data_IF_404242977631
#
_entry.id   IF_404242977631
#
_cell.length_a   1.000
_cell.length_b   1.000
_cell.length_c   1.000
_cell.angle_alpha   90.00
_cell.angle_beta   90.00
_cell.angle_gamma   90.00
#
_symmetry.space_group_name_H-M   'P 1'
#
loop_
_entity.id
_entity.type
_entity.pdbx_description
1 polymer ?
#
# COMPACT_ATOMS: atom_id res chain seq x y z
N UNK A 1 2.05 -12.68 -45.15
CA UNK A 1 1.98 -12.00 -44.10
C UNK A 1 0.67 -11.32 -44.12
N UNK A 2 0.01 -10.71 -43.48
CA UNK A 2 -1.34 -9.85 -43.29
C UNK A 2 -0.98 -8.62 -43.57
N UNK A 3 -1.22 -8.17 -44.79
CA UNK A 3 -0.44 -7.00 -44.66
C UNK A 3 -1.29 -5.88 -44.39
N UNK A 4 -0.99 -4.50 -44.69
CA UNK A 4 -2.00 -3.55 -44.25
C UNK A 4 -3.41 -3.63 -45.54
N UNK A 5 -3.41 -3.95 -46.33
CA UNK A 5 -4.94 -4.13 -47.68
C UNK A 5 -5.54 -5.01 -46.93
N UNK A 6 -4.77 -6.66 -46.41
CA UNK A 6 -5.67 -7.53 -45.86
C UNK A 6 -6.44 -6.91 -44.67
N UNK A 7 -5.95 -6.35 -44.28
CA UNK A 7 -6.44 -5.72 -42.65
C UNK A 7 -8.17 -4.43 -43.08
N UNK A 8 -7.44 -3.68 -43.67
CA UNK A 8 -8.11 -2.66 -44.44
C UNK A 8 -9.94 -3.73 -45.39
N UNK A 9 -9.23 -4.77 -45.79
CA UNK A 9 -10.47 -5.61 -46.26
C UNK A 9 -11.02 -6.23 -45.18
N UNK A 10 -10.69 -6.77 -44.23
CA UNK A 10 -11.70 -7.09 -43.33
C UNK A 10 -12.45 -6.30 -42.24
N UNK A 11 -11.56 -4.97 -42.05
CA UNK A 11 -12.36 -3.89 -41.48
C UNK A 11 -13.76 -3.22 -41.98
N UNK A 12 -13.27 -3.34 -43.82
CA UNK A 12 -14.82 -3.32 -44.41
C UNK A 12 -15.95 -4.43 -44.11
N UNK A 13 -15.53 -5.61 -44.47
CA UNK A 13 -16.27 -6.59 -44.14
C UNK A 13 -16.62 -6.57 -42.58
N UNK A 14 -16.65 -6.50 -41.45
CA UNK A 14 -16.72 -6.44 -40.28
C UNK A 14 -17.39 -4.86 -39.41
N UNK A 15 -17.19 -4.15 -41.31
CA UNK A 15 -18.29 -2.73 -40.97
C UNK A 15 -19.32 -2.63 -41.83
N UNK A 16 -19.37 -3.61 -42.31
CA UNK A 16 -20.80 -4.11 -43.64
C UNK A 16 -21.67 -4.86 -42.55
N UNK A 17 -21.02 -5.80 -41.76
CA UNK A 17 -22.07 -6.87 -40.87
C UNK A 17 -22.41 -5.87 -39.30
N UNK A 18 -21.69 -5.20 -39.03
CA UNK A 18 -21.63 -4.36 -37.55
C UNK A 18 -22.38 -3.51 -37.68
N UNK A 19 -21.69 -2.60 -38.94
CA UNK A 19 -21.92 -0.93 -39.18
C UNK A 19 -21.20 -0.19 -38.48
N UNK A 20 -20.92 0.91 -39.22
CA UNK A 20 -19.76 2.05 -38.92
C UNK A 20 -19.94 2.65 -37.49
N UNK A 21 -21.18 2.78 -37.14
CA UNK A 21 -22.08 3.65 -36.04
C UNK A 21 -21.67 2.67 -34.64
N UNK A 22 -21.19 0.93 -34.95
CA UNK A 22 -21.28 0.04 -33.61
C UNK A 22 -19.55 0.38 -33.42
N UNK A 23 -19.03 0.31 -34.38
CA UNK A 23 -17.49 0.39 -33.88
C UNK A 23 -17.02 1.30 -32.73
N UNK A 24 -17.50 2.58 -32.80
CA UNK A 24 -17.14 4.08 -32.12
C UNK A 24 -18.27 3.87 -30.83
N UNK A 25 -19.35 3.11 -31.15
CA UNK A 25 -20.11 2.79 -29.83
C UNK A 25 -19.54 1.83 -29.20
N UNK A 26 -19.33 0.78 -29.12
CA UNK A 26 -17.94 -0.30 -28.53
C UNK A 26 -17.26 -0.06 -28.13
N UNK A 27 -16.40 0.84 -28.66
CA UNK A 27 -15.18 2.03 -28.18
C UNK A 27 -15.25 2.64 -26.85
N UNK A 28 -16.64 3.56 -26.86
CA UNK A 28 -16.93 4.43 -26.15
C UNK A 28 -17.34 3.55 -24.46
N UNK A 29 -18.22 2.51 -24.87
CA UNK A 29 -19.04 1.43 -23.46
C UNK A 29 -17.38 1.22 -23.11
N UNK A 30 -16.79 0.16 -23.72
CA UNK A 30 -15.06 -0.37 -23.12
C UNK A 30 -14.65 0.38 -22.34
N UNK A 31 -14.22 1.81 -23.30
CA UNK A 31 -13.88 3.17 -22.26
C UNK A 31 -14.13 3.47 -21.27
N UNK A 32 -15.63 3.82 -21.05
CA UNK A 32 -16.34 4.27 -19.86
C UNK A 32 -16.24 2.71 -19.01
N UNK A 33 -16.07 1.54 -19.13
CA UNK A 33 -15.91 0.92 -18.30
C UNK A 33 -14.58 0.20 -17.83
N UNK A 34 -13.81 0.77 -18.58
CA UNK A 34 -12.56 0.42 -18.57
C UNK A 34 -11.87 2.38 -17.51
N UNK A 35 -12.64 2.84 -17.53
CA UNK A 35 -12.54 4.08 -16.76
C UNK A 35 -13.17 3.90 -15.49
N UNK A 36 -14.30 3.54 -15.05
CA UNK A 36 -14.90 2.79 -13.96
C UNK A 36 -14.42 1.77 -13.13
N UNK A 37 -14.02 0.79 -14.04
CA UNK A 37 -13.35 -0.19 -13.68
C UNK A 37 -11.28 -0.09 -12.83
N UNK A 38 -10.82 1.26 -13.62
CA UNK A 38 -9.93 1.88 -13.26
C UNK A 38 -9.86 2.29 -11.57
N UNK A 39 -11.27 3.55 -11.31
CA UNK A 39 -11.39 4.36 -10.56
C UNK A 39 -11.61 3.40 -8.91
N UNK A 40 -12.67 2.29 -9.48
CA UNK A 40 -12.61 1.06 -8.47
C UNK A 40 -11.43 0.50 -7.60
N UNK A 41 -10.66 0.09 -8.86
CA UNK A 41 -9.34 -0.22 -8.11
C UNK A 41 -8.79 0.56 -7.50
N UNK A 42 -8.74 1.93 -7.90
CA UNK A 42 -7.94 3.28 -7.24
C UNK A 42 -8.62 3.06 -5.77
N UNK A 43 -10.01 3.26 -5.48
CA UNK A 43 -10.43 3.54 -4.49
C UNK A 43 -10.45 2.24 -3.81
N UNK A 44 -10.61 0.80 -4.24
CA UNK A 44 -9.99 -0.48 -3.19
C UNK A 44 -8.60 -0.28 -2.84
N UNK A 45 -7.60 0.35 -3.74
CA UNK A 45 -6.34 0.40 -3.06
C UNK A 45 -6.15 1.47 -2.24
N UNK A 46 -7.15 2.93 -2.35
CA UNK A 46 -6.68 3.35 -1.27
C UNK A 46 -7.41 2.86 0.27
N UNK A 47 -8.44 1.91 0.11
CA UNK A 47 -9.63 1.49 1.34
C UNK A 47 -8.00 0.24 1.87
N UNK A 48 -7.84 -0.82 1.01
CA UNK A 48 -6.63 -1.89 1.42
C UNK A 48 -5.66 -0.60 1.93
N UNK A 49 -5.00 0.45 1.39
CA UNK A 49 -3.99 1.30 2.36
C UNK A 49 -4.97 2.07 3.93
N UNK A 50 -5.80 2.47 3.67
CA UNK A 50 -6.57 2.57 4.96
C UNK A 50 -6.49 1.50 5.86
N UNK A 51 -6.68 0.50 5.69
CA UNK A 51 -6.86 -0.87 6.37
C UNK A 51 -5.23 -1.53 6.88
N UNK A 52 -4.34 -0.57 5.93
CA UNK A 52 -3.17 -1.28 5.97
C UNK A 52 -1.78 0.05 5.93
N UNK A 53 -2.19 1.14 6.59
CA UNK A 53 -1.49 2.07 6.94
C UNK A 53 -0.64 1.49 7.75
N UNK A 54 0.99 1.99 7.27
CA UNK A 54 2.06 1.55 7.85
C UNK A 54 2.83 2.06 9.01
N UNK A 55 2.41 3.53 9.22
CA UNK A 55 2.89 4.61 10.03
C UNK A 55 2.26 3.95 11.36
N UNK A 56 1.74 2.80 11.53
CA UNK A 56 1.49 2.24 13.41
C UNK A 56 2.72 1.11 13.73
N UNK A 57 3.45 0.59 12.53
CA UNK A 57 4.18 -0.35 13.18
C UNK A 57 4.95 -0.43 13.81
N UNK A 58 6.14 0.95 13.58
CA UNK A 58 7.24 1.64 14.82
C UNK A 58 6.46 1.98 16.20
N UNK A 59 5.25 2.63 16.00
CA UNK A 59 4.89 3.12 16.99
C UNK A 59 4.42 1.71 18.43
N UNK A 60 3.59 0.58 17.35
CA UNK A 60 2.81 -0.26 18.11
C UNK A 60 4.19 -1.55 18.47
N UNK A 61 5.26 -1.18 18.24
CA UNK A 61 6.80 -2.07 18.32
C UNK A 61 7.16 -1.02 19.46
N UNK A 62 7.27 -0.31 19.81
CA UNK A 62 7.77 1.10 20.16
C UNK A 62 6.80 0.77 21.87
N UNK A 63 5.18 0.49 21.45
CA UNK A 63 5.01 0.35 22.28
C UNK A 63 4.82 -0.80 23.37
N UNK A 64 4.82 -2.13 22.67
CA UNK A 64 4.91 -3.67 23.13
C UNK A 64 6.50 -3.74 23.32
N UNK A 65 7.32 -2.95 23.03
CA UNK A 65 8.79 -3.12 23.70
C UNK A 65 9.22 -2.47 25.40
N UNK A 66 8.00 -1.29 25.17
CA UNK A 66 7.64 0.07 26.34
C UNK A 66 7.18 -1.12 27.71
N UNK A 67 6.01 -2.14 27.33
CA UNK A 67 5.15 -2.58 28.17
C UNK A 67 5.95 -3.72 28.66
N UNK A 68 7.00 -4.55 27.64
CA UNK A 68 8.02 -5.53 27.94
C UNK A 68 8.82 -5.35 29.16
N UNK A 69 9.36 -3.72 28.92
CA UNK A 69 9.95 -3.14 29.67
C UNK A 69 9.58 -2.88 30.82
N UNK A 70 8.05 -2.77 31.54
CA UNK A 70 7.90 -2.31 32.69
C UNK A 70 7.65 -0.45 32.42
N UNK A 71 7.39 -0.30 30.86
CA UNK A 71 7.36 1.44 31.26
C UNK A 71 6.17 1.74 30.64
N UNK A 72 5.25 2.90 31.57
CA UNK A 72 4.18 3.54 31.37
C UNK A 72 3.84 3.91 30.33
N UNK A 73 2.97 3.57 29.37
CA UNK A 73 2.94 3.71 28.15
C UNK A 73 2.10 5.02 28.06
N UNK A 74 1.26 5.29 28.90
CA UNK A 74 -0.19 5.98 28.83
C UNK A 74 0.71 8.05 28.87
N UNK A 75 -0.27 8.33 27.67
CA UNK A 75 0.09 9.89 27.74
C UNK A 75 1.57 10.09 27.25
N UNK A 76 2.57 9.28 26.47
CA UNK A 76 3.72 9.37 26.11
C UNK A 76 3.46 9.19 24.38
N UNK A 77 4.66 9.98 23.83
CA UNK A 77 4.70 9.92 22.22
C UNK A 77 5.50 8.75 22.28
N UNK A 78 6.14 8.52 20.64
CA UNK A 78 7.02 6.94 20.47
C UNK A 78 7.98 7.44 20.83
N UNK A 79 8.59 8.70 20.70
CA UNK A 79 9.58 9.38 20.86
C UNK A 79 10.38 9.20 22.51
N UNK A 80 9.28 9.84 23.71
CA UNK A 80 9.69 10.00 24.67
C UNK A 80 9.47 8.25 25.07
N UNK A 81 9.24 7.56 24.59
CA UNK A 81 9.18 5.87 24.81
C UNK A 81 10.44 5.22 24.62
N UNK A 82 10.71 5.55 23.13
CA UNK A 82 12.41 5.17 22.79
C UNK A 82 13.23 6.09 23.47
N UNK A 83 13.08 7.01 23.97
CA UNK A 83 14.35 7.44 25.19
C UNK A 83 13.99 6.87 26.64
N UNK A 84 13.08 6.26 26.98
CA UNK A 84 12.86 5.63 28.39
C UNK A 84 13.53 4.43 28.49
N UNK A 85 12.90 3.59 26.72
CA UNK A 85 14.00 2.62 27.00
C UNK A 85 15.28 2.51 26.47
N UNK A 86 15.77 3.37 25.67
CA UNK A 86 16.93 3.79 25.95
C UNK A 86 18.00 4.31 27.16
N UNK A 87 17.21 4.52 28.25
CA UNK A 87 17.90 5.13 29.53
C UNK A 87 17.93 3.98 30.39
N UNK A 88 16.78 2.75 30.26
CA UNK A 88 16.70 1.67 31.00
C UNK A 88 17.91 0.35 30.66
N UNK A 89 17.93 0.60 29.11
CA UNK A 89 18.96 -0.28 28.80
C UNK A 89 20.31 -0.27 29.38
N UNK A 90 20.63 1.47 29.69
CA UNK A 90 21.97 1.82 29.55
C UNK A 90 22.34 1.70 31.14
N UNK A 91 21.53 1.60 31.92
CA UNK A 91 21.01 1.86 33.14
C UNK A 91 21.95 0.47 33.52
N UNK A 92 20.86 -0.74 32.88
CA UNK A 92 21.22 -1.77 33.01
C UNK A 92 22.58 -2.68 32.75
N UNK A 93 23.17 -2.22 31.51
CA UNK A 93 24.09 -2.38 30.93
C UNK A 93 25.83 -1.89 32.29
N UNK A 94 25.53 -1.27 32.55
CA UNK A 94 26.46 -0.06 33.41
C UNK A 94 26.67 -1.26 35.00
N UNK A 95 25.26 -1.99 35.07
CA UNK A 95 25.30 -2.68 36.71
C UNK A 95 26.44 -3.81 36.57
N UNK A 96 26.08 -4.68 34.91
CA UNK A 96 26.66 -5.42 34.47
C UNK A 96 28.14 -5.34 34.15
N UNK A 97 28.86 -4.26 34.05
CA UNK A 97 30.25 -4.58 33.59
C UNK A 97 31.12 -4.16 35.02
N UNK A 98 30.04 -3.72 36.08
CA UNK A 98 30.87 -3.64 37.41
C UNK A 98 30.91 -5.24 38.04
N UNK A 99 29.94 -6.05 37.75
CA UNK A 99 29.74 -7.29 38.52
C UNK A 99 30.41 -8.43 37.81
N UNK A 100 31.11 -7.97 36.65
CA UNK A 100 31.89 -8.97 35.57
C UNK A 100 33.41 -8.72 35.92
N UNK A 101 33.74 -7.67 36.04
CA UNK A 101 35.18 -7.09 36.45
C UNK A 101 35.68 -6.98 38.12
N UNK A 102 35.11 -8.29 39.00
CA UNK A 102 35.53 -7.99 40.48
C UNK A 102 35.63 -9.45 40.34
#
# INVERSE_FOLDING_TARGET
MIGTQEMILILILALFLFGPSKLPELARSLGKAAGEFKRAQKETELDIKRFDDPLNDKDTKIHNLAIEMGIDVKNKTSEQLVEEIRFKIRSKEKLDMKTAGA
#
